data_IF_319760100229
#
_entry.id   IF_319760100229
#
_cell.length_a   1.000
_cell.length_b   1.000
_cell.length_c   1.000
_cell.angle_alpha   90.00
_cell.angle_beta   90.00
_cell.angle_gamma   90.00
#
_symmetry.space_group_name_H-M   'P 1'
#
loop_
_entity.id
_entity.type
_entity.pdbx_description
1 polymer ?
#
# COMPACT_ATOMS: atom_id res chain seq x y z
N UNK A 1 22.75 23.09 -23.54
CA UNK A 1 23.59 22.43 -22.76
C UNK A 1 24.66 22.89 -22.06
N UNK A 2 23.69 23.47 -21.04
CA UNK A 2 24.66 24.01 -19.58
C UNK A 2 24.62 22.62 -18.39
N UNK A 3 25.39 22.11 -18.25
CA UNK A 3 25.76 21.04 -17.30
C UNK A 3 25.28 21.52 -15.98
N UNK A 4 24.44 21.44 -15.74
CA UNK A 4 24.34 21.52 -13.86
C UNK A 4 25.35 20.11 -13.47
N UNK A 5 26.18 21.01 -12.61
CA UNK A 5 27.21 20.24 -11.94
C UNK A 5 26.41 19.60 -10.91
N UNK A 6 26.51 17.96 -10.73
CA UNK A 6 25.96 16.90 -9.79
C UNK A 6 26.26 17.55 -8.15
N UNK A 7 27.03 18.72 -8.06
CA UNK A 7 27.25 19.18 -6.76
C UNK A 7 26.29 19.97 -6.40
N UNK A 8 25.69 21.11 -7.36
CA UNK A 8 24.32 21.80 -7.13
C UNK A 8 23.25 21.48 -6.65
N UNK A 9 23.11 20.34 -7.47
CA UNK A 9 21.84 19.40 -7.08
C UNK A 9 22.10 18.96 -5.63
N UNK A 10 23.19 18.95 -4.75
CA UNK A 10 22.80 18.09 -3.80
C UNK A 10 22.97 19.15 -2.59
N UNK A 11 22.76 19.92 -2.70
CA UNK A 11 22.71 21.66 -1.84
C UNK A 11 21.77 22.44 -1.63
N UNK A 12 20.81 22.12 -0.77
CA UNK A 12 19.24 22.80 -1.16
C UNK A 12 19.78 24.39 -0.50
N UNK A 13 19.33 25.02 -1.04
CA UNK A 13 19.56 26.37 -0.55
C UNK A 13 17.79 27.44 -0.16
N UNK A 14 17.03 26.41 0.26
CA UNK A 14 15.65 26.97 0.33
C UNK A 14 14.91 25.48 1.22
N UNK A 15 13.87 25.85 2.23
CA UNK A 15 13.34 24.64 2.87
C UNK A 15 12.06 23.67 2.32
N UNK A 16 11.71 24.04 0.94
CA UNK A 16 10.92 23.13 0.30
C UNK A 16 11.54 22.42 -0.79
N UNK A 17 12.89 22.69 -1.06
CA UNK A 17 13.66 22.36 -2.25
C UNK A 17 14.62 20.92 -1.44
N UNK A 18 14.31 20.94 -0.42
CA UNK A 18 15.08 19.94 0.30
C UNK A 18 14.35 18.88 0.81
N UNK A 19 13.02 19.30 1.03
CA UNK A 19 12.19 18.23 0.85
C UNK A 19 11.64 17.52 0.11
N UNK A 20 11.78 17.97 -1.07
CA UNK A 20 11.80 17.36 -2.68
C UNK A 20 12.53 16.50 -3.01
N UNK A 21 13.75 16.73 -2.75
CA UNK A 21 14.98 16.03 -2.75
C UNK A 21 15.39 14.88 -2.04
N UNK A 22 15.11 15.15 -1.00
CA UNK A 22 14.91 14.07 -0.02
C UNK A 22 13.57 12.95 -0.23
N UNK A 23 12.50 13.55 -0.55
CA UNK A 23 11.52 12.41 -1.20
C UNK A 23 11.98 11.73 -2.04
N UNK A 24 12.96 12.21 -3.34
CA UNK A 24 13.08 11.65 -4.82
C UNK A 24 14.32 10.39 -4.02
N UNK A 25 15.63 11.02 -3.19
CA UNK A 25 16.24 9.76 -2.69
C UNK A 25 15.85 8.91 -2.23
N UNK A 26 14.26 8.99 -1.12
CA UNK A 26 13.90 8.00 -0.62
C UNK A 26 13.31 6.88 -1.58
N UNK A 27 12.62 7.58 -2.66
CA UNK A 27 12.14 6.84 -3.97
C UNK A 27 12.86 5.89 -4.27
N UNK A 28 14.18 5.95 -5.17
CA UNK A 28 15.05 5.60 -5.75
C UNK A 28 15.53 4.53 -5.09
N UNK A 29 15.94 5.12 -3.82
CA UNK A 29 16.58 3.66 -2.42
C UNK A 29 15.73 2.78 -2.56
N UNK A 30 14.34 3.04 -2.00
CA UNK A 30 12.80 2.18 -2.18
C UNK A 30 13.12 1.17 -3.34
N UNK A 31 13.10 1.55 -4.23
CA UNK A 31 13.18 1.04 -5.63
C UNK A 31 13.80 0.53 -5.99
N UNK A 32 15.53 0.41 -5.46
CA UNK A 32 16.74 -0.08 -5.60
C UNK A 32 16.67 -1.07 -4.47
N UNK A 33 16.10 -0.86 -3.36
CA UNK A 33 16.22 -2.23 -2.58
C UNK A 33 15.03 -3.03 -2.97
N UNK A 34 13.95 -2.59 -3.30
CA UNK A 34 13.01 -3.97 -3.77
C UNK A 34 13.03 -4.61 -5.02
N UNK A 35 13.96 -3.82 -5.78
CA UNK A 35 14.48 -4.70 -6.94
C UNK A 35 15.49 -5.53 -6.66
N UNK A 36 16.30 -5.03 -5.90
CA UNK A 36 17.24 -6.04 -5.19
C UNK A 36 16.57 -7.25 -4.72
N UNK A 37 15.50 -6.83 -4.03
CA UNK A 37 14.75 -7.88 -3.63
C UNK A 37 13.86 -8.77 -3.95
N UNK A 38 13.45 -8.64 -5.20
CA UNK A 38 12.94 -9.49 -6.55
C UNK A 38 14.06 -10.47 -6.72
N UNK A 39 14.84 -9.71 -6.85
CA UNK A 39 16.46 -10.22 -7.47
C UNK A 39 17.02 -11.65 -6.85
N UNK A 40 16.71 -11.74 -5.43
CA UNK A 40 17.20 -12.43 -4.87
C UNK A 40 16.39 -13.81 -4.66
N UNK A 41 14.92 -13.50 -4.76
CA UNK A 41 13.65 -14.27 -4.40
C UNK A 41 13.34 -15.32 -5.59
N UNK A 42 13.36 -14.54 -7.12
CA UNK A 42 13.10 -15.50 -8.31
C UNK A 42 13.49 -16.70 -8.38
N UNK A 43 14.72 -16.75 -7.72
CA UNK A 43 14.86 -18.13 -8.15
C UNK A 43 14.11 -19.36 -7.76
N UNK A 44 13.77 -19.04 -6.05
CA UNK A 44 12.79 -19.57 -5.16
C UNK A 44 11.19 -19.58 -6.00
N UNK A 45 11.03 -18.31 -6.50
CA UNK A 45 9.48 -18.38 -6.94
C UNK A 45 9.01 -19.20 -7.99
N UNK A 46 10.47 -18.84 -8.99
CA UNK A 46 10.42 -20.00 -10.00
C UNK A 46 10.20 -20.91 -9.93
N UNK A 47 11.00 -22.14 -8.86
CA UNK A 47 10.36 -23.01 -8.92
C UNK A 47 9.43 -23.27 -7.83
N UNK A 48 8.80 -22.23 -6.67
CA UNK A 48 7.33 -22.99 -6.26
C UNK A 48 6.24 -22.46 -6.63
N UNK A 49 6.42 -20.89 -7.61
CA UNK A 49 5.05 -20.10 -7.78
C UNK A 49 4.83 -20.25 -9.04
N UNK A 50 5.78 -20.25 -9.63
CA UNK A 50 5.46 -20.71 -10.91
C UNK A 50 4.94 -21.86 -11.95
N UNK A 51 5.98 -22.80 -11.18
CA UNK A 51 5.02 -24.19 -11.40
C UNK A 51 3.75 -24.51 -11.35
N UNK A 52 3.53 -23.72 -10.25
CA UNK A 52 1.96 -24.44 -9.62
C UNK A 52 0.72 -23.86 -10.82
N UNK A 53 -0.21 -24.24 -10.26
CA UNK A 53 -1.52 -24.12 -11.58
C UNK A 53 -1.99 -22.60 -10.92
N UNK A 54 -3.10 -21.53 -11.72
CA UNK A 54 -3.36 -20.49 -11.41
C UNK A 54 -4.24 -20.89 -10.13
N UNK A 55 -3.91 -20.50 -8.98
CA UNK A 55 -4.74 -20.28 -8.15
C UNK A 55 -5.14 -18.96 -7.26
N UNK A 56 -6.07 -18.69 -6.88
CA UNK A 56 -6.53 -16.83 -5.95
C UNK A 56 -5.40 -16.83 -5.46
N UNK A 57 -4.70 -17.79 -4.80
CA UNK A 57 -3.23 -17.10 -3.59
C UNK A 57 -2.60 -16.79 -4.62
N UNK A 58 -2.26 -17.31 -5.85
CA UNK A 58 -1.45 -16.98 -6.68
C UNK A 58 -1.67 -15.80 -7.28
N UNK A 59 -2.63 -15.42 -7.60
CA UNK A 59 -2.77 -14.12 -8.06
C UNK A 59 -2.76 -12.84 -6.93
N UNK A 60 -3.48 -13.19 -6.25
CA UNK A 60 -2.77 -11.89 -5.25
C UNK A 60 -1.82 -11.88 -4.50
N UNK A 61 -0.83 -13.21 -4.62
CA UNK A 61 0.90 -12.83 -4.69
C UNK A 61 1.26 -12.00 -5.86
N UNK A 62 0.88 -11.73 -7.06
CA UNK A 62 1.55 -11.19 -8.08
C UNK A 62 0.92 -9.83 -7.95
N UNK A 63 -0.40 -9.78 -7.19
CA UNK A 63 -1.04 -8.43 -7.25
C UNK A 63 0.15 -7.64 -6.12
N UNK A 64 0.00 -8.07 -4.99
CA UNK A 64 0.57 -7.40 -3.75
C UNK A 64 2.18 -7.23 -4.07
N UNK A 65 2.99 -8.06 -4.46
CA UNK A 65 4.12 -7.90 -5.04
C UNK A 65 4.63 -6.99 -6.30
N UNK A 66 3.95 -7.16 -7.29
CA UNK A 66 4.44 -6.56 -8.73
C UNK A 66 3.62 -5.42 -8.85
N UNK A 67 2.43 -5.41 -8.50
CA UNK A 67 1.25 -3.50 -8.67
C UNK A 67 2.21 -2.34 -7.74
N UNK A 68 2.28 -2.45 -6.54
CA UNK A 68 3.25 -1.56 -5.94
C UNK A 68 4.88 -1.11 -6.61
N UNK A 69 4.95 -1.91 -6.89
CA UNK A 69 6.83 -1.85 -7.72
C UNK A 69 6.08 -1.03 -9.02
N UNK A 70 5.06 -1.46 -9.93
CA UNK A 70 5.06 -0.74 -11.12
C UNK A 70 4.46 1.01 -11.08
N UNK A 71 3.55 0.95 -9.61
CA UNK A 71 3.01 2.46 -9.07
C UNK A 71 4.48 3.14 -8.78
N UNK A 72 5.37 2.67 -7.76
CA UNK A 72 6.66 2.80 -7.50
C UNK A 72 7.66 3.16 -8.83
N UNK A 73 7.90 2.60 -9.93
CA UNK A 73 8.25 3.31 -10.87
C UNK A 73 8.09 4.30 -12.13
N UNK A 74 6.64 4.44 -11.71
CA UNK A 74 5.63 4.86 -12.86
C UNK A 74 5.84 6.25 -11.63
N UNK A 75 5.89 6.58 -10.55
CA UNK A 75 5.94 8.24 -10.17
C UNK A 75 7.33 8.83 -10.15
N UNK A 76 8.38 8.14 -10.19
CA UNK A 76 9.85 8.37 -10.50
C UNK A 76 10.38 9.65 -11.20
N UNK A 77 9.35 9.31 -12.51
CA UNK A 77 9.63 10.09 -13.95
C UNK A 77 9.25 11.96 -13.16
N UNK A 78 7.82 12.16 -12.80
CA UNK A 78 7.31 13.28 -12.11
C UNK A 78 7.92 14.13 -11.45
N UNK A 79 8.98 13.47 -10.15
CA UNK A 79 9.73 14.04 -9.38
C UNK A 79 10.67 14.41 -9.61
N UNK A 80 11.57 13.84 -10.57
CA UNK A 80 12.95 13.39 -10.65
C UNK A 80 13.31 14.69 -11.94
N UNK A 81 12.63 14.56 -12.90
CA UNK A 81 12.57 15.02 -14.12
C UNK A 81 11.87 15.75 -14.94
N UNK A 82 10.76 16.89 -14.12
CA UNK A 82 10.17 17.75 -14.77
C UNK A 82 10.94 18.77 -15.73
N UNK A 83 10.97 18.68 -16.76
CA UNK A 83 11.88 20.20 -17.41
C UNK A 83 11.14 21.18 -17.35
N UNK A 84 11.06 22.49 -17.21
CA UNK A 84 10.75 23.20 -16.52
C UNK A 84 9.04 23.74 -17.94
N UNK A 85 9.54 23.41 -19.43
CA UNK A 85 8.50 23.63 -20.51
C UNK A 85 7.68 22.78 -20.58
N UNK A 86 7.50 21.64 -19.93
CA UNK A 86 6.38 20.64 -20.25
C UNK A 86 5.46 20.85 -19.01
N UNK A 87 3.96 21.65 -19.13
CA UNK A 87 2.81 21.53 -19.23
C UNK A 87 2.17 20.41 -19.01
N UNK A 88 2.01 19.53 -17.81
CA UNK A 88 0.95 18.86 -17.89
C UNK A 88 -0.82 19.16 -18.68
N UNK A 89 -1.43 18.32 -19.12
CA UNK A 89 -2.84 18.74 -19.48
C UNK A 89 -3.90 18.01 -18.62
N UNK A 90 -4.78 18.88 -18.20
CA UNK A 90 -5.50 18.42 -16.90
C UNK A 90 -5.59 16.59 -17.04
N UNK A 91 -6.19 16.64 -18.81
CA UNK A 91 -6.36 15.32 -18.81
C UNK A 91 -5.55 14.05 -18.58
N UNK A 92 -3.82 14.53 -18.40
CA UNK A 92 -2.91 13.44 -18.64
C UNK A 92 -2.88 13.39 -17.26
N UNK A 93 -3.35 14.72 -16.25
CA UNK A 93 -3.36 14.34 -14.71
C UNK A 93 -4.05 13.41 -14.24
N UNK A 94 -5.05 13.74 -14.70
CA UNK A 94 -6.54 12.88 -14.74
C UNK A 94 -6.62 11.52 -14.54
N UNK A 95 -5.94 11.06 -15.88
CA UNK A 95 -5.18 9.40 -15.88
C UNK A 95 -4.34 8.91 -15.27
N UNK A 96 -3.53 9.94 -14.96
CA UNK A 96 -2.74 9.66 -13.60
C UNK A 96 -3.26 9.01 -12.64
N UNK A 97 -4.04 10.48 -11.88
CA UNK A 97 -4.76 10.60 -10.57
C UNK A 97 -5.47 8.88 -10.29
N UNK A 98 -6.27 8.50 -11.49
CA UNK A 98 -7.25 7.34 -11.83
C UNK A 98 -6.10 5.97 -11.86
N UNK A 99 -5.24 5.76 -12.37
CA UNK A 99 -4.40 4.57 -12.42
C UNK A 99 -3.76 4.92 -10.54
N UNK A 100 -3.28 5.79 -10.57
CA UNK A 100 -2.88 5.86 -8.76
C UNK A 100 -3.93 5.39 -7.87
N UNK A 101 -4.69 5.67 -7.97
CA UNK A 101 -6.03 5.74 -6.59
C UNK A 101 -6.63 3.89 -7.01
N UNK A 102 -6.97 3.82 -8.62
CA UNK A 102 -7.37 2.01 -8.83
C UNK A 102 -6.30 1.32 -8.11
N UNK A 103 -4.91 1.31 -8.55
CA UNK A 103 -4.15 0.34 -8.47
C UNK A 103 -4.25 0.36 -6.44
N UNK A 104 -3.92 1.49 -6.18
CA UNK A 104 -3.80 1.58 -4.61
C UNK A 104 -5.61 0.90 -3.88
N UNK A 105 -6.00 1.28 -4.30
CA UNK A 105 -7.22 -0.08 -4.24
C UNK A 105 -7.22 -1.39 -4.26
N UNK A 106 -7.23 -1.66 -5.31
CA UNK A 106 -6.63 -3.39 -5.57
C UNK A 106 -5.26 -3.74 -4.51
N UNK A 107 -4.27 -3.01 -4.52
CA UNK A 107 -3.25 -3.76 -3.41
C UNK A 107 -3.97 -4.12 -2.06
N UNK A 108 -4.58 -2.79 -1.40
CA UNK A 108 -5.62 -2.71 0.13
C UNK A 108 -6.80 -3.41 0.26
N UNK A 109 -7.39 -3.87 -1.24
CA UNK A 109 -8.37 -5.20 -1.22
C UNK A 109 -7.74 -6.25 -1.09
N UNK A 110 -6.77 -6.50 -1.83
CA UNK A 110 -5.86 -7.64 -1.50
C UNK A 110 -5.43 -8.15 -0.55
N UNK A 111 -4.81 -7.27 0.11
CA UNK A 111 -4.53 -7.36 1.68
C UNK A 111 -5.39 -8.25 2.40
N UNK A 112 -6.19 -7.18 2.69
CA UNK A 112 -7.85 -7.36 3.27
C UNK A 112 -7.99 -8.68 3.12
N UNK A 113 -8.61 -8.93 1.56
CA UNK A 113 -8.72 -10.14 1.50
C UNK A 113 -7.89 -11.43 1.63
N UNK A 114 -6.53 -10.90 2.12
CA UNK A 114 -5.71 -12.08 2.51
C UNK A 114 -5.84 -12.41 3.89
N UNK A 115 -5.88 -10.98 4.78
CA UNK A 115 -6.59 -11.08 6.12
C UNK A 115 -8.34 -12.21 6.20
N UNK A 116 -9.09 -11.34 4.90
CA UNK A 116 -10.38 -12.45 5.66
C UNK A 116 -10.31 -13.47 5.68
N UNK A 117 -8.91 -14.37 4.45
CA UNK A 117 -9.37 -15.64 4.06
C UNK A 117 -8.53 -16.22 5.57
N UNK A 118 -7.96 -15.67 6.40
CA UNK A 118 -7.15 -16.41 7.78
C UNK A 118 -7.87 -16.26 8.54
N UNK A 119 -8.72 -15.44 8.62
CA UNK A 119 -9.97 -15.19 9.32
C UNK A 119 -11.13 -16.30 9.23
N UNK A 120 -11.03 -16.67 7.70
CA UNK A 120 -12.27 -17.92 7.62
C UNK A 120 -10.98 -18.99 8.04
N UNK A 121 -10.20 -19.46 7.64
CA UNK A 121 -9.43 -20.83 7.90
C UNK A 121 -9.65 -20.64 10.03
N UNK A 122 -9.27 -19.63 10.61
CA UNK A 122 -9.24 -19.79 12.13
C UNK A 122 -10.64 -20.06 12.67
N UNK A 123 -11.65 -19.59 11.73
CA UNK A 123 -13.25 -19.61 12.08
C UNK A 123 -13.77 -20.78 11.53
N UNK A 124 -13.30 -21.79 11.37
CA UNK A 124 -13.82 -23.21 10.21
C UNK A 124 -15.14 -23.30 11.14
N UNK A 125 -15.78 -23.27 12.42
CA UNK A 125 -16.48 -23.95 13.00
C UNK A 125 -18.10 -23.22 12.77
N UNK A 126 -17.37 -21.19 12.54
CA UNK A 126 -18.77 -20.32 12.84
C UNK A 126 -19.01 -19.82 11.65
N UNK A 127 -19.77 -20.64 10.47
CA UNK A 127 -20.03 -20.10 9.11
C UNK A 127 -20.84 -18.63 9.39
N UNK A 128 -21.54 -18.39 10.12
CA UNK A 128 -22.09 -16.75 10.22
C UNK A 128 -21.06 -16.05 10.03
N UNK A 129 -19.88 -16.02 11.28
CA UNK A 129 -18.99 -15.10 11.19
C UNK A 129 -18.45 -14.87 10.36
N UNK A 130 -18.07 -15.60 9.21
CA UNK A 130 -17.24 -16.00 7.91
C UNK A 130 -18.64 -15.60 7.26
N UNK A 131 -19.42 -15.86 7.08
CA UNK A 131 -20.39 -15.07 6.06
C UNK A 131 -20.57 -13.69 6.82
N UNK A 132 -20.62 -12.89 7.36
CA UNK A 132 -20.89 -11.26 8.25
C UNK A 132 -19.62 -10.78 7.30
N UNK A 133 -18.33 -10.93 8.07
CA UNK A 133 -17.10 -10.54 7.35
C UNK A 133 -17.01 -10.59 5.82
N UNK A 134 -17.30 -11.25 5.21
CA UNK A 134 -17.10 -11.59 3.75
C UNK A 134 -18.48 -10.05 3.00
N UNK A 135 -19.71 -10.35 3.67
CA UNK A 135 -20.49 -9.50 3.29
C UNK A 135 -19.88 -7.95 3.80
N UNK A 136 -19.20 -7.79 4.53
CA UNK A 136 -18.68 -6.85 5.29
C UNK A 136 -17.41 -5.77 3.97
N UNK A 137 -16.70 -7.36 3.56
CA UNK A 137 -15.74 -6.59 2.92
C UNK A 137 -16.36 -6.46 1.48
N UNK A 138 -17.25 -7.21 0.75
CA UNK A 138 -17.69 -6.81 -0.24
C UNK A 138 -18.67 -5.18 -0.40
N UNK A 139 -19.29 -5.11 0.66
CA UNK A 139 -20.01 -3.83 0.51
C UNK A 139 -18.84 -2.64 0.72
N UNK A 140 -17.84 -2.55 1.69
CA UNK A 140 -16.64 -1.60 1.30
C UNK A 140 -16.28 -1.65 0.39
N UNK A 141 -15.88 -2.67 -0.84
CA UNK A 141 -15.44 -2.84 -2.05
C UNK A 141 -16.18 -2.08 -2.56
N UNK A 142 -17.48 -1.85 -3.06
CA UNK A 142 -18.72 -1.58 -3.47
C UNK A 142 -18.73 0.22 -3.07
N UNK A 143 -19.00 0.39 -2.24
CA UNK A 143 -18.68 1.74 -1.58
C UNK A 143 -17.25 2.77 -1.93
N UNK A 144 -15.94 1.93 -1.85
CA UNK A 144 -15.00 2.38 -2.55
C UNK A 144 -15.27 3.06 -3.84
N UNK A 145 -15.98 1.55 -4.57
CA UNK A 145 -15.50 2.00 -5.94
C UNK A 145 -16.34 3.28 -6.16
N UNK A 146 -17.86 3.73 -5.80
CA UNK A 146 -18.45 4.33 -5.86
C UNK A 146 -17.84 5.70 -5.55
N UNK A 147 -17.09 5.60 -4.27
CA UNK A 147 -16.29 6.59 -3.54
C UNK A 147 -15.31 7.43 -5.01
N UNK A 148 -14.02 6.46 -5.43
CA UNK A 148 -13.44 7.14 -6.41
C UNK A 148 -14.13 7.76 -7.64
N UNK A 149 -15.36 6.99 -8.17
CA UNK A 149 -16.32 7.48 -9.11
C UNK A 149 -16.53 8.89 -8.85
N UNK A 150 -17.19 8.85 -8.14
CA UNK A 150 -17.69 10.34 -7.21
C UNK A 150 -16.79 11.75 -6.66
N UNK A 151 -15.26 11.16 -6.39
CA UNK A 151 -14.36 12.18 -5.55
C UNK A 151 -13.76 12.74 -7.00
N UNK A 152 -13.44 11.60 -8.08
CA UNK A 152 -12.29 12.28 -9.15
C UNK A 152 -12.64 13.43 -9.92
N UNK A 153 -13.96 13.87 -10.09
CA UNK A 153 -14.42 14.62 -10.84
C UNK A 153 -14.35 15.95 -10.27
N UNK A 154 -14.13 15.83 -8.48
CA UNK A 154 -13.57 16.95 -8.02
C UNK A 154 -12.68 17.29 -7.27
N UNK A 155 -11.53 16.68 -7.64
CA UNK A 155 -10.08 16.80 -7.58
C UNK A 155 -9.57 18.36 -8.46
N UNK A 156 -8.53 18.81 -7.81
CA UNK A 156 -8.22 19.74 -8.58
C UNK A 156 -6.70 19.87 -8.47
N UNK A 157 -5.97 19.90 -9.82
CA UNK A 157 -4.73 19.33 -9.65
C UNK A 157 -3.70 20.36 -10.02
N UNK A 158 -2.90 20.66 -9.32
CA UNK A 158 -1.74 21.51 -9.42
C UNK A 158 -1.13 21.47 -10.76
N UNK A 159 0.35 22.38 -11.37
CA UNK A 159 0.73 22.34 -12.55
C UNK A 159 1.91 20.95 -12.32
N UNK A 160 2.04 20.42 -11.41
CA UNK A 160 2.57 19.30 -11.36
C UNK A 160 2.13 17.72 -10.84
N UNK A 161 0.37 17.97 -11.54
CA UNK A 161 -0.14 16.91 -11.27
C UNK A 161 -0.53 16.42 -9.83
N UNK A 162 -0.37 17.27 -8.93
CA UNK A 162 -0.83 17.02 -7.50
C UNK A 162 -1.95 17.41 -6.93
N UNK A 163 -2.70 16.43 -6.62
CA UNK A 163 -4.28 17.29 -5.48
C UNK A 163 -4.00 18.12 -5.14
N UNK A 164 -4.44 19.59 -5.01
CA UNK A 164 -4.64 20.38 -4.45
C UNK A 164 -6.54 20.31 -3.75
N UNK A 165 -6.32 19.50 -2.56
CA UNK A 165 -7.72 19.47 -1.87
C UNK A 165 -8.15 18.16 -1.96
N UNK A 166 -8.45 17.49 -1.15
CA UNK A 166 -8.92 16.39 -0.70
C UNK A 166 -11.04 16.72 -0.29
N UNK A 167 -11.59 16.40 -0.86
CA UNK A 167 -13.10 16.47 -0.75
C UNK A 167 -13.92 16.09 0.31
N UNK A 168 -14.18 16.25 1.76
CA UNK A 168 -14.28 15.64 2.76
C UNK A 168 -15.43 13.87 2.18
N UNK A 169 -15.76 13.76 1.22
CA UNK A 169 -15.95 12.58 0.94
C UNK A 169 -15.12 11.81 1.13
N UNK A 170 -13.81 12.01 0.14
CA UNK A 170 -12.42 11.23 0.39
C UNK A 170 -12.24 10.77 1.82
N UNK A 171 -12.19 11.95 2.99
CA UNK A 171 -11.61 11.76 4.03
C UNK A 171 -12.53 10.68 4.97
N UNK A 172 -13.57 10.39 4.58
CA UNK A 172 -14.99 9.66 5.21
C UNK A 172 -14.22 8.33 4.34
N UNK A 173 -13.46 8.09 3.37
CA UNK A 173 -13.20 6.84 2.47
C UNK A 173 -11.87 6.08 3.00
N UNK A 174 -10.98 7.39 3.26
CA UNK A 174 -9.33 7.09 3.79
C UNK A 174 -9.46 6.88 5.24
N UNK A 175 -10.51 6.88 6.43
CA UNK A 175 -10.66 6.44 7.42
C UNK A 175 -11.63 5.16 7.91
N UNK A 176 -12.24 5.10 6.67
CA UNK A 176 -13.43 3.96 6.92
C UNK A 176 -12.42 2.37 6.52
N UNK A 177 -11.63 2.36 5.79
CA UNK A 177 -10.90 1.06 5.12
C UNK A 177 -9.70 1.03 6.23
N UNK A 178 -8.80 1.64 6.65
CA UNK A 178 -8.45 1.44 7.82
C UNK A 178 -8.65 0.59 8.87
N UNK A 179 -9.81 1.18 9.42
CA UNK A 179 -10.83 0.97 10.80
C UNK A 179 -11.25 -0.35 10.23
N UNK A 180 -11.79 -1.02 9.39
CA UNK A 180 -12.52 -1.84 8.69
C UNK A 180 -10.78 -3.28 8.76
N UNK A 181 -10.08 -2.60 8.17
CA UNK A 181 -8.82 -3.55 8.78
C UNK A 181 -8.14 -3.80 9.55
N UNK A 182 -8.00 -2.97 10.42
CA UNK A 182 -7.88 -3.05 12.24
C UNK A 182 -8.64 -3.42 12.81
N UNK A 183 -9.91 -4.22 12.75
CA UNK A 183 -11.26 -4.87 13.08
C UNK A 183 -10.87 -6.11 12.58
N UNK A 184 -10.67 -6.66 11.15
CA UNK A 184 -9.93 -7.85 10.98
C UNK A 184 -8.88 -8.42 11.92
N UNK A 185 -7.98 -7.57 11.70
CA UNK A 185 -6.87 -8.12 12.21
C UNK A 185 -6.99 -8.19 13.72
N UNK A 186 -7.83 -7.09 14.58
CA UNK A 186 -8.29 -7.36 15.87
C UNK A 186 -8.48 -8.96 15.94
N UNK A 187 -9.71 -8.66 15.69
CA UNK A 187 -10.32 -10.34 15.50
C UNK A 187 -9.44 -11.33 15.08
N UNK A 188 -8.67 -11.18 14.17
CA UNK A 188 -7.86 -12.35 13.81
C UNK A 188 -6.66 -12.67 15.06
N UNK A 189 -6.47 -11.46 15.55
CA UNK A 189 -5.41 -11.25 16.59
C UNK A 189 -5.20 -12.09 18.09
N UNK A 190 -7.02 -11.77 18.29
CA UNK A 190 -7.68 -12.46 19.52
C UNK A 190 -7.90 -13.94 19.73
N UNK A 191 -8.84 -14.02 18.26
CA UNK A 191 -8.35 -15.70 18.26
C UNK A 191 -7.66 -16.17 18.40
N UNK A 192 -6.26 -15.80 17.68
CA UNK A 192 -5.05 -16.44 17.71
C UNK A 192 -4.65 -16.89 19.06
N UNK A 193 -4.74 -15.71 19.96
CA UNK A 193 -4.31 -15.59 21.24
C UNK A 193 -4.96 -16.52 22.24
N UNK A 194 -6.37 -16.62 22.09
CA UNK A 194 -7.30 -18.02 22.68
C UNK A 194 -6.72 -19.36 22.05
N UNK A 195 -6.62 -19.36 20.72
CA UNK A 195 -5.99 -20.84 20.26
C UNK A 195 -4.70 -21.15 20.92
N UNK A 196 -3.77 -20.42 21.06
CA UNK A 196 -2.76 -20.33 21.76
C UNK A 196 -3.17 -20.78 23.32
N UNK A 197 -3.91 -20.23 24.11
CA UNK A 197 -3.88 -19.97 24.98
C UNK A 197 -4.93 -21.78 25.13
N UNK A 198 -5.41 -22.24 24.27
CA UNK A 198 -6.41 -23.91 24.71
C UNK A 198 -5.21 -24.45 24.22
N UNK A 199 -4.16 -24.40 22.96
CA UNK A 199 -4.00 -26.15 22.94
C UNK A 199 -2.56 -25.83 22.75
N UNK A 200 -1.66 -24.90 23.35
CA UNK A 200 -0.76 -24.91 23.71
C UNK A 200 0.43 -24.48 22.72
N UNK A 201 1.08 -23.71 22.83
CA UNK A 201 2.17 -22.62 22.04
C UNK A 201 2.52 -23.42 20.86
N UNK A 202 3.36 -25.24 21.22
CA UNK A 202 4.05 -25.63 20.66
C UNK A 202 3.27 -26.42 18.82
N UNK A 203 1.84 -26.15 19.06
CA UNK A 203 1.14 -26.90 17.85
C UNK A 203 1.30 -25.94 16.19
N UNK A 204 1.33 -25.00 16.61
CA UNK A 204 1.77 -23.60 15.77
C UNK A 204 2.56 -22.76 15.21
N UNK A 205 3.87 -23.34 15.34
CA UNK A 205 5.01 -22.39 15.47
C UNK A 205 4.67 -21.46 13.57
N UNK A 206 4.34 -22.00 13.10
CA UNK A 206 4.32 -21.45 11.61
C UNK A 206 3.32 -20.08 11.41
N UNK A 207 2.04 -20.45 12.29
CA UNK A 207 1.04 -19.29 12.41
C UNK A 207 1.45 -18.51 13.17
N UNK A 208 1.99 -18.70 14.23
CA UNK A 208 2.86 -17.40 15.29
C UNK A 208 3.94 -16.72 15.00
N UNK A 209 5.10 -17.55 13.91
CA UNK A 209 6.17 -16.32 13.32
C UNK A 209 4.61 -16.03 12.35
N UNK A 210 4.43 -15.94 11.83
CA UNK A 210 3.35 -15.18 10.67
C UNK A 210 2.18 -14.13 11.20
N UNK A 211 2.04 -14.62 12.02
CA UNK A 211 1.11 -13.34 13.35
C UNK A 211 2.55 -11.98 13.73
N UNK A 212 3.28 -12.84 14.25
CA UNK A 212 4.38 -12.23 14.63
C UNK A 212 4.90 -10.93 14.07
N UNK A 213 5.08 -11.52 12.63
CA UNK A 213 5.90 -10.78 11.86
C UNK A 213 5.01 -9.82 10.87
N UNK A 214 3.43 -10.05 10.84
CA UNK A 214 3.08 -9.01 10.01
C UNK A 214 2.15 -8.54 10.85
N UNK A 215 2.16 -8.52 12.46
CA UNK A 215 1.91 -7.60 13.50
C UNK A 215 2.87 -6.10 13.34
N UNK A 216 4.01 -6.25 13.19
CA UNK A 216 4.61 -5.15 13.82
C UNK A 216 4.61 -4.54 12.34
N UNK A 217 4.61 -4.71 11.11
CA UNK A 217 3.89 -4.51 9.77
C UNK A 217 2.99 -3.76 9.85
N UNK A 218 1.58 -4.54 10.23
CA UNK A 218 0.28 -3.59 10.28
C UNK A 218 0.46 -2.41 10.97
N UNK A 219 1.01 -2.66 12.29
CA UNK A 219 0.70 -0.98 13.28
C UNK A 219 1.74 -0.09 12.23
N UNK A 220 2.94 -0.21 12.09
CA UNK A 220 3.84 0.29 11.13
C UNK A 220 2.75 1.08 10.30
N UNK A 221 2.37 0.59 9.84
CA UNK A 221 1.29 1.41 8.27
C UNK A 221 0.07 2.07 8.82
N UNK A 222 -0.51 1.40 10.22
CA UNK A 222 -1.54 2.42 9.90
C UNK A 222 -1.26 3.20 11.28
N UNK A 223 0.36 3.39 12.18
CA UNK A 223 0.91 4.47 12.48
C UNK A 223 1.43 5.64 11.72
N UNK A 224 2.09 5.19 10.40
CA UNK A 224 2.11 5.95 9.66
C UNK A 224 1.19 6.73 9.00
N UNK A 225 0.14 6.37 8.26
CA UNK A 225 -1.04 6.61 7.77
C UNK A 225 -2.08 7.65 8.37
N UNK A 226 -1.88 7.39 10.18
CA UNK A 226 -2.65 8.36 11.06
C UNK A 226 -1.72 9.38 11.39
N UNK A 227 -0.48 9.15 11.29
CA UNK A 227 0.27 10.43 11.20
C UNK A 227 0.60 11.32 10.03
N UNK A 228 0.36 10.50 9.32
CA UNK A 228 -0.06 11.43 7.61
C UNK A 228 -1.29 11.98 7.89
N UNK A 229 -2.25 11.19 8.26
CA UNK A 229 -3.30 11.95 8.38
C UNK A 229 -3.49 13.25 9.14
N UNK A 230 -2.91 13.21 9.90
CA UNK A 230 -2.72 14.63 11.39
C UNK A 230 -1.75 15.54 10.55
N UNK A 231 -0.88 15.26 9.96
CA UNK A 231 -0.42 16.44 9.42
C UNK A 231 -0.55 17.24 8.06
N UNK A 232 -1.74 16.23 7.40
CA UNK A 232 -2.57 16.66 6.91
C UNK A 232 -3.91 17.82 7.30
N UNK A 233 -4.40 17.62 8.24
CA UNK A 233 -5.22 18.00 9.16
C UNK A 233 -4.43 19.46 10.19
N UNK A 234 -3.67 19.60 10.26
CA UNK A 234 -2.49 20.19 11.12
C UNK A 234 -1.87 21.27 10.19
N UNK A 235 -1.32 21.07 9.26
CA UNK A 235 -0.15 21.76 8.24
C UNK A 235 -0.81 21.89 6.58
N UNK A 236 -2.29 21.63 6.83
CA UNK A 236 -2.53 21.77 5.03
C UNK A 236 -1.95 21.79 3.79
N UNK A 237 -0.59 20.70 4.02
CA UNK A 237 0.35 20.27 3.03
C UNK A 237 -0.44 19.54 2.03
N UNK A 238 0.19 19.40 0.92
CA UNK A 238 -0.81 19.12 -0.41
C UNK A 238 -0.75 17.34 -0.12
N UNK A 239 -1.85 16.58 -0.18
CA UNK A 239 -2.07 15.43 0.06
C UNK A 239 -1.16 14.15 -1.17
N UNK A 240 -1.13 14.92 -2.39
CA UNK A 240 -0.35 14.19 -3.46
C UNK A 240 1.01 13.60 -3.20
N UNK A 241 1.67 14.65 -2.44
CA UNK A 241 3.07 14.42 -1.54
C UNK A 241 3.37 13.36 -0.78
N UNK A 242 2.15 12.89 -0.07
CA UNK A 242 1.98 12.33 1.13
C UNK A 242 1.67 10.76 0.65
N UNK A 243 0.93 10.48 -0.41
CA UNK A 243 0.64 9.51 -1.00
C UNK A 243 2.00 8.83 -1.44
N UNK A 244 2.79 9.39 -2.09
CA UNK A 244 3.80 8.79 -2.54
C UNK A 244 4.71 8.25 -1.59
N UNK A 245 5.21 8.81 -0.56
CA UNK A 245 5.55 8.34 0.53
C UNK A 245 4.54 7.15 1.24
N UNK A 246 3.44 7.23 1.17
CA UNK A 246 2.90 6.09 1.61
C UNK A 246 3.08 4.58 0.33
N UNK A 247 2.97 5.17 -0.64
CA UNK A 247 3.34 3.94 -1.74
C UNK A 247 4.80 3.50 -1.58
N UNK A 248 6.13 4.23 -1.26
CA UNK A 248 7.31 3.82 -0.99
C UNK A 248 7.10 2.85 0.00
N UNK A 249 6.31 3.07 1.51
CA UNK A 249 6.37 2.18 2.33
C UNK A 249 5.49 1.33 2.40
N UNK A 250 4.58 1.55 1.56
CA UNK A 250 3.92 -0.10 1.47
C UNK A 250 4.26 -0.75 0.41
N UNK A 251 5.21 -0.46 -0.39
CA UNK A 251 6.17 -1.46 -1.16
C UNK A 251 7.56 -1.69 -0.30
N UNK A 252 7.68 -1.20 0.42
CA UNK A 252 8.58 -1.65 1.38
C UNK A 252 8.17 -3.00 2.27
N UNK A 253 7.12 -2.92 2.62
CA UNK A 253 6.59 -3.85 3.50
C UNK A 253 5.44 -4.87 3.23
N UNK A 254 5.23 -5.03 1.50
CA UNK A 254 4.87 -5.94 0.88
C UNK A 254 6.29 -6.62 0.83
N UNK A 255 7.28 -6.81 0.92
CA UNK A 255 8.59 -7.86 1.40
C UNK A 255 8.34 -8.33 2.39
N UNK A 256 7.89 -7.80 3.34
CA UNK A 256 7.48 -8.60 4.60
C UNK A 256 6.18 -9.60 4.40
N UNK A 257 5.43 -9.26 4.19
CA UNK A 257 3.91 -9.94 3.68
C UNK A 257 4.36 -11.19 2.13
N UNK A 258 5.65 -10.94 1.34
CA UNK A 258 6.17 -11.87 1.11
C UNK A 258 6.50 -13.24 1.21
N UNK A 259 7.12 -13.44 2.42
CA UNK A 259 8.18 -13.61 3.25
C UNK A 259 6.79 -14.76 3.67
N UNK A 260 5.84 -14.25 4.33
CA UNK A 260 4.97 -14.91 5.14
C UNK A 260 3.95 -15.30 4.01
N UNK A 261 3.99 -15.15 2.79
CA UNK A 261 2.94 -16.24 1.69
C UNK A 261 4.13 -16.97 1.59
N UNK A 262 5.34 -16.74 0.82
CA UNK A 262 6.13 -18.12 0.39
C UNK A 262 6.39 -19.41 1.65
N UNK A 263 5.87 -19.00 3.24
CA UNK A 263 5.67 -20.10 3.92
C UNK A 263 4.33 -20.79 3.96
N UNK A 264 3.35 -19.65 3.19
CA UNK A 264 2.36 -20.77 3.38
C UNK A 264 2.12 -21.70 1.98
N UNK A 265 1.97 -21.30 1.29
CA UNK A 265 2.73 -22.22 0.02
C UNK A 265 3.51 -23.66 0.16
#
# INVERSE_FOLDING_TARGET
MTGASLNELLMPSSPPTAAIQVSNCVGISAIAFILWDICITLNQEAEQIWSQSWSRTKILYFICRYLPVTLLVSTLPIGLTKPPDVSFTHHDCFIWQLYQLSATMIIFSSVEFIMLLRVEALYNQHRLISLTLRTLYYIEIILMTIGIGTTIERFRYDTSCLSVGLPPMAIIFAVVMPVNQTLLFTLTSIRFVQGVRQYGWGMVPLVELLMRDGTWSFFLIEVLLAANGVFYFVMSYPYGSMLYWYEDFFSALSLQIDIQLSVVI
#
